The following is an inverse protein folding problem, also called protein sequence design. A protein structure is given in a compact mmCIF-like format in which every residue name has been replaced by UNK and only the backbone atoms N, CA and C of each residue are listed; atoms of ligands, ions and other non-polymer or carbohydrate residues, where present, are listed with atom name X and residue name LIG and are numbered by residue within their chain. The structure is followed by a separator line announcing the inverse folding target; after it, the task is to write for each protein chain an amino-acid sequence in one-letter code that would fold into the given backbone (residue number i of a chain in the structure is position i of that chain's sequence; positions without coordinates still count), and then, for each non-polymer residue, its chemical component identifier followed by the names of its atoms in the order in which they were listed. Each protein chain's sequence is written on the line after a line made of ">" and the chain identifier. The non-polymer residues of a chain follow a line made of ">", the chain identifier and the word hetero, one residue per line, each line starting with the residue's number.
data_IF_961867181674
#
_entry.id   IF_961867181674
#
_cell.length_a   1.000
_cell.length_b   1.000
_cell.length_c   1.000
_cell.angle_alpha   90.00
_cell.angle_beta   90.00
_cell.angle_gamma   90.00
#
_symmetry.space_group_name_H-M   'P 1'
#
loop_
_entity.id
_entity.type
_entity.pdbx_description
1 polymer ?
#
# COMPACT_ATOMS: atom_id res chain seq x y z
N UNK A 1 11.34 -0.14 4.08
CA UNK A 1 10.72 0.10 4.64
C UNK A 1 9.30 0.47 3.49
N UNK A 2 8.27 0.26 4.18
CA UNK A 2 6.91 0.28 2.98
C UNK A 2 6.57 1.30 2.65
N UNK A 3 6.30 2.38 1.78
CA UNK A 3 5.79 3.47 2.01
C UNK A 3 4.41 3.51 1.14
N UNK A 4 3.13 3.43 1.41
CA UNK A 4 1.89 3.09 0.94
C UNK A 4 1.57 4.76 0.50
N UNK A 5 1.21 4.86 -0.46
CA UNK A 5 0.47 6.20 -0.73
C UNK A 5 -0.79 6.46 -1.98
N UNK A 6 -1.23 6.95 -2.65
CA UNK A 6 -1.61 7.39 -3.85
C UNK A 6 -1.40 7.65 -4.56
N UNK A 7 -1.43 6.88 -5.83
CA UNK A 7 -0.58 7.15 -6.98
C UNK A 7 -0.56 8.71 -7.37
N UNK A 8 -1.66 9.88 -7.08
CA UNK A 8 -2.03 11.13 -7.13
C UNK A 8 -1.08 11.77 -6.64
N UNK A 9 -0.49 11.18 -5.49
CA UNK A 9 0.59 11.60 -4.16
C UNK A 9 1.89 11.33 -4.75
N UNK A 10 2.62 10.56 -5.92
CA UNK A 10 3.53 10.33 -6.28
C UNK A 10 4.68 11.33 -5.79
N UNK A 11 4.53 12.33 -5.82
CA UNK A 11 5.45 13.43 -5.87
C UNK A 11 6.24 14.34 -4.09
N UNK A 12 4.55 13.76 -3.43
CA UNK A 12 4.82 13.72 -2.10
C UNK A 12 5.40 12.61 -1.35
N UNK A 13 5.02 10.99 -1.87
CA UNK A 13 5.89 10.14 -1.36
C UNK A 13 7.27 10.27 -1.89
N UNK A 14 7.82 10.62 -2.57
CA UNK A 14 9.08 11.16 -2.85
C UNK A 14 9.71 12.01 -2.06
N UNK A 15 9.56 13.09 -1.76
CA UNK A 15 9.61 13.77 -0.64
C UNK A 15 10.18 13.24 0.79
N UNK A 16 8.96 12.53 1.01
CA UNK A 16 8.89 11.37 2.11
C UNK A 16 10.10 10.35 2.29
N UNK A 17 10.04 9.94 0.94
CA UNK A 17 11.28 9.27 1.04
C UNK A 17 12.79 9.91 0.93
N UNK A 18 13.14 10.75 0.08
CA UNK A 18 14.33 11.34 0.25
C UNK A 18 14.55 12.01 1.91
N UNK A 19 13.49 12.42 2.22
CA UNK A 19 13.69 12.78 3.70
C UNK A 19 14.03 11.69 5.08
N UNK A 20 13.26 10.76 5.00
CA UNK A 20 13.40 9.48 5.49
C UNK A 20 14.95 9.07 4.79
N UNK A 21 15.14 8.39 4.10
CA UNK A 21 16.70 8.28 3.43
C UNK A 21 17.86 8.96 3.83
N UNK A 22 17.32 10.10 3.90
CA UNK A 22 18.71 11.32 4.56
C UNK A 22 19.30 11.30 5.65
N UNK A 23 17.66 10.61 6.56
CA UNK A 23 17.78 11.06 7.94
C UNK A 23 18.03 9.51 8.89
N UNK A 24 17.74 8.37 8.23
CA UNK A 24 18.18 7.36 8.49
C UNK A 24 18.97 6.20 7.46
N UNK A 25 19.83 5.15 8.59
CA UNK A 25 20.41 4.55 7.58
C UNK A 25 19.50 3.33 7.09
N UNK A 26 18.32 3.58 6.58
CA UNK A 26 16.66 2.92 5.87
C UNK A 26 16.42 2.99 4.60
N UNK A 27 16.13 2.02 3.71
CA UNK A 27 15.76 2.24 2.36
C UNK A 27 14.46 2.30 2.31
N UNK A 28 13.79 2.54 1.74
CA UNK A 28 12.17 3.28 1.52
C UNK A 28 11.58 2.63 0.27
N UNK A 29 10.69 1.67 0.06
CA UNK A 29 10.13 1.10 -0.87
C UNK A 29 9.30 1.69 -1.22
N UNK A 30 8.83 2.08 -2.48
CA UNK A 30 7.61 2.43 -2.64
C UNK A 30 7.11 2.28 -4.10
N UNK A 31 6.26 1.16 -4.17
CA UNK A 31 5.74 0.43 -5.00
C UNK A 31 5.39 0.98 -6.73
N UNK A 32 4.76 2.30 -6.77
CA UNK A 32 4.05 3.32 -8.15
C UNK A 32 5.71 3.56 -8.40
N UNK A 33 6.76 3.18 -7.84
CA UNK A 33 7.70 3.44 -8.47
C UNK A 33 8.44 2.59 -10.05
N UNK A 34 8.02 0.87 -9.29
CA UNK A 34 8.47 -0.12 -9.87
C UNK A 34 6.79 -0.65 -10.47
N UNK A 35 5.85 -0.01 -10.50
CA UNK A 35 4.83 -1.54 -11.33
C UNK A 35 3.67 -0.32 -11.81
N UNK A 36 4.27 0.64 -12.07
CA UNK A 36 3.61 1.95 -13.02
C UNK A 36 3.17 1.81 -14.38
N UNK A 37 4.14 0.83 -14.80
CA UNK A 37 3.80 0.32 -16.17
C UNK A 37 3.18 -0.34 -16.27
N UNK A 38 2.02 -1.19 -15.37
CA UNK A 38 1.05 -2.58 -15.05
C UNK A 38 0.11 -2.10 -16.05
N UNK A 39 -0.54 -1.14 -16.83
CA UNK A 39 -1.33 -0.76 -17.68
C UNK A 39 -0.67 -0.79 -18.41
N UNK A 40 0.22 -0.23 -19.24
CA UNK A 40 1.04 -0.06 -20.22
C UNK A 40 1.26 -1.70 -21.08
N UNK A 41 1.57 -2.71 -20.26
CA UNK A 41 2.25 -3.96 -20.01
C UNK A 41 0.39 -5.02 -20.85
N UNK A 42 -0.36 -4.37 -19.76
CA UNK A 42 -1.97 -4.85 -20.00
C UNK A 42 -2.28 -4.50 -21.33
N UNK A 43 -2.13 -3.27 -21.98
CA UNK A 43 -2.46 -2.71 -23.09
C UNK A 43 -1.62 -3.10 -24.48
N UNK A 44 -0.46 -3.50 -24.01
CA UNK A 44 0.29 -4.34 -25.16
C UNK A 44 -0.21 -5.73 -25.50
N UNK A 45 -0.53 -6.52 -24.70
CA UNK A 45 -1.11 -7.51 -24.34
C UNK A 45 -2.65 -7.94 -24.83
N UNK A 46 -2.91 -6.44 -24.94
CA UNK A 46 -4.65 -6.44 -25.26
C UNK A 46 -4.33 -6.84 -26.84
N UNK A 47 -3.19 -7.21 -27.71
CA UNK A 47 -3.58 -7.78 -28.66
C UNK A 47 -3.58 -9.79 -29.19
N UNK A 48 -3.77 -10.13 -28.02
CA UNK A 48 -3.59 -11.69 -27.64
C UNK A 48 -5.05 -11.72 -27.29
N UNK A 49 -6.00 -13.31 -27.79
CA UNK A 49 -7.31 -13.70 -27.59
C UNK A 49 -7.50 -13.58 -26.25
N UNK A 50 -6.62 -14.06 -24.95
CA UNK A 50 -6.39 -14.32 -23.76
C UNK A 50 -6.66 -13.41 -22.63
N UNK A 51 -6.42 -12.32 -23.06
CA UNK A 51 -6.11 -11.22 -22.24
C UNK A 51 -6.55 -11.03 -20.65
N UNK A 52 -7.70 -11.89 -20.82
CA UNK A 52 -8.05 -11.70 -18.92
C UNK A 52 -7.85 -12.64 -18.08
N UNK A 53 -7.42 -13.93 -18.90
CA UNK A 53 -6.54 -14.96 -18.26
C UNK A 53 -5.05 -14.34 -17.63
N UNK A 54 -5.04 -13.77 -18.62
CA UNK A 54 -3.03 -13.02 -18.17
C UNK A 54 -3.06 -11.83 -17.49
N UNK A 55 -4.01 -11.00 -17.58
CA UNK A 55 -4.54 -9.87 -16.93
C UNK A 55 -4.51 -10.53 -15.02
N UNK A 56 -5.24 -11.51 -15.08
CA UNK A 56 -5.53 -12.11 -13.72
C UNK A 56 -4.59 -12.80 -13.36
N UNK A 57 -3.72 -13.86 -13.79
CA UNK A 57 -2.57 -14.14 -13.90
C UNK A 57 -1.34 -12.95 -12.83
N UNK A 58 -1.18 -12.38 -13.86
CA UNK A 58 -0.34 -11.08 -13.41
C UNK A 58 -0.99 -9.99 -12.76
N UNK A 59 -2.44 -9.58 -12.04
CA UNK A 59 -2.63 -9.25 -10.67
C UNK A 59 -2.30 -10.12 -9.23
N UNK A 60 -2.42 -11.30 -9.87
CA UNK A 60 -2.11 -12.48 -8.45
C UNK A 60 -0.38 -12.01 -8.02
N UNK A 61 -0.03 -12.16 -9.35
CA UNK A 61 1.40 -12.30 -9.54
C UNK A 61 2.16 -10.58 -8.59
N UNK A 62 1.78 -9.69 -8.92
CA UNK A 62 1.77 -8.62 -8.41
C UNK A 62 1.70 -8.41 -6.85
N UNK A 63 0.25 -8.57 -7.01
CA UNK A 63 -0.02 -9.12 -5.13
C UNK A 63 0.82 -9.69 -4.19
N UNK A 64 0.95 -11.10 -5.18
CA UNK A 64 2.23 -11.80 -4.08
C UNK A 64 3.57 -11.20 -3.67
N UNK A 65 3.46 -10.54 -5.35
CA UNK A 65 5.13 -10.38 -4.88
C UNK A 65 5.07 -8.42 -3.60
N UNK A 66 3.60 -7.67 -3.74
CA UNK A 66 3.24 -6.86 -3.06
C UNK A 66 3.43 -7.15 -1.50
N UNK A 67 2.71 -8.43 -1.44
CA UNK A 67 2.69 -9.06 -0.18
C UNK A 67 4.48 -9.05 0.41
N UNK A 68 5.11 -9.82 -0.34
CA UNK A 68 6.55 -10.28 -0.27
C UNK A 68 7.14 -9.25 0.35
N UNK A 69 7.03 -8.11 -0.47
CA UNK A 69 7.54 -6.90 -0.03
C UNK A 69 7.48 -6.21 1.31
N UNK A 70 6.01 -6.15 1.42
CA UNK A 70 5.39 -5.71 2.93
C UNK A 70 5.87 -6.58 4.02
N UNK A 71 5.82 -8.03 3.80
CA UNK A 71 6.42 -8.74 4.83
C UNK A 71 7.60 -8.62 5.21
N UNK A 72 8.54 -8.35 4.04
CA UNK A 72 10.35 -7.83 4.49
C UNK A 72 10.53 -6.14 5.48
N UNK A 73 9.77 -5.66 4.71
CA UNK A 73 9.30 -4.39 5.47
C UNK A 73 9.33 -4.01 7.25
N UNK A 74 10.71 -3.83 7.54
CA UNK A 74 10.12 -4.04 9.65
C UNK A 74 9.28 -2.35 9.82
N UNK A 75 9.29 -1.92 8.73
CA UNK A 75 8.06 -0.67 8.93
C UNK A 75 7.27 -0.41 7.87
N UNK A 76 6.19 -0.44 7.93
CA UNK A 76 4.49 -0.25 6.93
C UNK A 76 4.16 1.43 7.66
N UNK A 77 4.57 2.19 6.46
CA UNK A 77 4.05 3.59 6.30
C UNK A 77 2.86 3.78 5.16
N UNK A 78 1.85 4.71 5.95
CA UNK A 78 0.76 4.96 5.17
C UNK A 78 0.46 6.47 4.83
N UNK A 79 1.08 7.32 3.47
CA UNK A 79 0.43 8.18 3.49
C UNK A 79 -0.69 8.74 2.95
N UNK A 80 -1.58 9.14 4.16
CA UNK A 80 -2.90 9.66 3.94
C UNK A 80 -2.94 10.63 3.73
N UNK A 81 -3.52 11.29 2.97
CA UNK A 81 -4.09 12.57 2.04
C UNK A 81 -5.84 12.19 1.49
N UNK A 82 -6.30 13.18 0.93
CA UNK A 82 -7.94 13.57 0.74
C UNK A 82 -7.40 12.35 -0.85
N UNK A 83 -6.66 12.14 -1.45
CA UNK A 83 -6.16 11.18 -2.90
C UNK A 83 -6.79 9.57 -2.62
N UNK A 84 -5.74 9.66 -1.05
CA UNK A 84 -6.24 8.01 -0.66
C UNK A 84 -7.31 7.60 0.04
N UNK A 85 -7.56 8.36 1.03
CA UNK A 85 -8.52 8.58 1.97
C UNK A 85 -9.58 10.08 1.53
N UNK A 86 -10.39 9.96 0.42
CA UNK A 86 -11.53 11.13 0.03
C UNK A 86 -12.10 11.28 1.48
N UNK A 87 -12.44 13.31 1.57
CA UNK A 87 -12.28 13.77 2.73
C UNK A 87 -14.25 13.45 2.75
N UNK A 88 -14.91 12.12 3.06
CA UNK A 88 -16.40 12.20 3.10
C UNK A 88 -17.14 12.19 4.49
N UNK A 89 -16.29 12.84 5.47
CA UNK A 89 -16.99 13.00 6.74
C UNK A 89 -16.45 12.09 7.51
N UNK A 90 -17.40 10.96 8.22
CA UNK A 90 -16.96 10.27 9.41
C UNK A 90 -16.11 8.72 8.63
N UNK A 91 -17.00 8.77 7.94
CA UNK A 91 -16.47 7.43 6.97
C UNK A 91 -14.73 7.38 6.69
N UNK A 92 -13.97 6.50 7.18
CA UNK A 92 -12.85 6.03 6.58
C UNK A 92 -12.91 5.30 5.01
N UNK A 93 -12.81 5.89 3.80
CA UNK A 93 -13.05 4.76 2.83
C UNK A 93 -12.17 5.09 1.85
N UNK A 94 -11.92 4.13 1.04
CA UNK A 94 -10.49 4.50 0.15
C UNK A 94 -11.15 3.70 -1.27
N UNK A 95 -11.24 4.53 -2.60
CA UNK A 95 -11.66 3.93 -3.86
C UNK A 95 -10.55 2.78 -4.35
N UNK A 96 -9.29 3.03 -4.30
CA UNK A 96 -8.22 2.41 -4.64
C UNK A 96 -8.40 1.18 -4.05
N UNK A 97 -8.17 -0.07 -4.52
CA UNK A 97 -8.09 -1.42 -4.49
C UNK A 97 -6.60 -1.80 -3.80
N UNK A 98 -5.51 -1.05 -4.38
CA UNK A 98 -3.82 -1.31 -4.06
C UNK A 98 -3.70 -0.63 -2.77
N UNK A 99 -4.52 0.22 -2.19
CA UNK A 99 -4.18 1.24 -0.90
C UNK A 99 -5.24 0.20 0.02
N UNK A 100 -6.13 -0.50 -0.34
CA UNK A 100 -7.26 -1.55 0.61
C UNK A 100 -6.07 -2.48 0.48
N UNK A 101 -5.40 -3.05 -0.61
CA UNK A 101 -4.83 -4.80 -0.02
C UNK A 101 -3.47 -4.52 0.56
N UNK A 102 -3.12 -3.59 0.64
CA UNK A 102 -1.99 -2.58 1.04
C UNK A 102 -2.15 -2.62 2.72
N UNK A 103 -2.91 -1.95 3.22
CA UNK A 103 -3.17 -1.90 4.31
C UNK A 103 -3.54 -2.76 5.09
N UNK A 104 -4.52 -4.18 4.44
CA UNK A 104 -5.16 -5.02 4.70
C UNK A 104 -3.58 -6.64 4.92
N UNK A 105 -2.58 -6.47 4.19
CA UNK A 105 -1.53 -7.23 4.30
C UNK A 105 -1.01 -6.67 5.58
N UNK A 106 -0.81 -5.45 5.71
CA UNK A 106 -0.12 -5.00 6.76
C UNK A 106 -0.74 -5.19 8.34
N UNK A 107 -2.06 -4.76 8.03
CA UNK A 107 -2.94 -5.26 9.11
C UNK A 107 -2.99 -7.06 9.76
N UNK A 108 -3.32 -7.51 8.61
CA UNK A 108 -3.01 -9.32 8.93
C UNK A 108 -1.19 -9.59 9.49
N UNK A 109 -0.47 -9.18 8.93
CA UNK A 109 0.70 -9.13 9.50
C UNK A 109 0.75 -8.72 11.00
N UNK A 110 0.27 -7.77 11.41
CA UNK A 110 0.41 -7.30 12.65
C UNK A 110 -0.23 -7.84 13.40
N UNK A 111 -1.79 -8.26 12.96
CA UNK A 111 -2.45 -8.95 13.53
C UNK A 111 -2.23 -10.62 13.76
N UNK A 112 -1.16 -11.36 13.36
CA UNK A 112 -0.94 -12.71 13.43
C UNK A 112 0.04 -12.55 14.79
N UNK A 113 1.21 -11.89 14.64
CA UNK A 113 2.13 -11.46 15.46
C UNK A 113 1.19 -11.31 16.71
N UNK A 114 -0.37 -10.94 17.16
CA UNK A 114 -0.95 -10.97 18.01
C UNK A 114 -1.74 -12.34 18.11
N UNK A 115 -1.53 -13.33 17.45
CA UNK A 115 -2.57 -14.71 17.31
C UNK A 115 -4.26 -14.13 16.62
N UNK A 116 -4.42 -13.45 15.96
CA UNK A 116 -5.54 -13.09 15.16
C UNK A 116 -5.82 -13.67 13.83
N UNK A 117 -6.25 -14.91 13.35
CA UNK A 117 -6.62 -15.38 11.96
C UNK A 117 -7.86 -14.47 11.32
N UNK A 118 -7.57 -13.92 10.55
CA UNK A 118 -9.31 -13.19 9.27
C UNK A 118 -8.53 -12.81 8.09
N UNK A 119 -8.79 -14.32 7.45
CA UNK A 119 -9.19 -13.98 6.17
C UNK A 119 -10.94 -13.79 5.63
N UNK A 120 -11.00 -12.32 5.26
CA UNK A 120 -12.20 -12.12 4.90
C UNK A 120 -12.39 -11.53 3.80
N UNK A 121 -12.86 -12.23 2.48
CA UNK A 121 -13.25 -11.57 1.05
C UNK A 121 -14.13 -10.71 1.39
N UNK A 122 -14.14 -9.26 1.06
CA UNK A 122 -15.18 -8.72 0.85
C UNK A 122 -15.59 -8.57 -0.41
N UNK A 123 -17.19 -8.35 -0.50
CA UNK A 123 -17.68 -8.64 -1.90
C UNK A 123 -17.11 -7.20 -2.73
N UNK A 124 -17.44 -6.97 -4.07
CA UNK A 124 -16.81 -5.90 -4.78
C UNK A 124 -17.90 -4.63 -4.40
N UNK A 125 -17.10 -4.12 -4.06
CA UNK A 125 -16.83 -2.87 -3.77
C UNK A 125 -16.38 -1.32 -4.28
N UNK A 126 -16.97 -0.64 -4.81
CA UNK A 126 -16.21 0.23 -5.61
C UNK A 126 -15.50 1.00 -4.26
N UNK A 127 -15.60 1.07 -3.44
CA UNK A 127 -15.04 1.77 -1.97
C UNK A 127 -14.99 0.66 -1.23
N UNK A 128 -13.49 0.90 -0.15
CA UNK A 128 -13.60 -0.35 0.92
C UNK A 128 -13.54 0.98 2.57
N UNK A 129 -13.92 0.34 3.56
CA UNK A 129 -13.87 0.92 4.85
C UNK A 129 -12.60 0.96 5.31
N UNK A 130 -11.82 1.15 5.42
CA UNK A 130 -10.02 1.06 6.11
C UNK A 130 -10.13 1.51 7.47
N UNK A 131 -11.25 2.02 8.21
CA UNK A 131 -11.60 2.13 9.80
C UNK A 131 -11.17 1.23 10.22
N UNK A 132 -11.66 0.21 10.29
CA UNK A 132 -10.54 -1.14 11.25
C UNK A 132 -9.30 -1.41 10.82
N UNK A 133 -8.50 -1.38 9.35
CA UNK A 133 -7.39 -1.25 9.44
C UNK A 133 -6.24 0.22 10.22
N UNK A 134 -6.79 1.57 9.98
CA UNK A 134 -6.71 2.28 10.28
C UNK A 134 -6.03 2.48 12.04
N UNK A 135 -7.22 1.87 13.19
CA UNK A 135 -7.36 1.32 14.03
C UNK A 135 -5.70 0.90 14.74
N UNK A 136 -5.11 0.24 13.73
CA UNK A 136 -3.63 -0.47 14.49
C UNK A 136 -2.17 0.48 13.78
N UNK A 137 -2.85 1.68 13.60
CA UNK A 137 -1.54 2.95 12.80
C UNK A 137 -1.70 3.93 14.35
N UNK A 138 -0.49 4.37 14.04
CA UNK A 138 -0.15 5.40 15.06
C UNK A 138 -0.01 6.69 13.67
N UNK A 139 -0.72 7.70 14.49
CA UNK A 139 -0.36 9.06 13.40
C UNK A 139 0.90 9.74 14.62
N UNK A 140 1.94 9.77 13.19
CA UNK A 140 3.40 10.52 13.77
C UNK A 140 3.83 11.14 12.56
N UNK A 141 4.55 11.85 13.37
CA UNK A 141 5.40 13.16 11.93
C UNK A 141 6.86 12.09 11.65
N UNK A 142 7.21 13.35 10.71
CA UNK A 142 8.32 12.38 9.73
C UNK A 142 9.40 12.53 10.78
N UNK A 143 9.89 13.57 11.33
CA UNK A 143 10.74 14.02 12.77
C UNK A 143 10.82 12.83 14.08
N UNK A 144 9.70 12.39 14.46
CA UNK A 144 9.60 11.38 15.09
C UNK A 144 9.92 10.36 14.81
N UNK A 145 9.20 9.69 13.57
CA UNK A 145 9.34 8.32 12.35
C UNK A 145 10.91 7.98 12.67
N UNK A 146 11.84 9.21 11.89
CA UNK A 146 12.97 8.63 12.05
C UNK A 146 13.79 8.67 13.00
N UNK A 147 13.39 9.47 14.38
CA UNK A 147 13.93 9.05 15.72
C UNK A 147 13.74 8.18 16.22
N UNK A 148 12.04 7.40 15.69
CA UNK A 148 12.40 5.82 16.29
C UNK A 148 12.86 5.23 15.34
N UNK A 149 12.90 5.22 14.34
CA UNK A 149 13.82 3.61 13.16
C UNK A 149 15.25 3.93 13.82
N UNK A 150 15.78 5.13 14.10
CA UNK A 150 17.43 5.11 14.14
C UNK A 150 17.77 4.89 16.18
N UNK A 151 16.51 4.84 16.40
CA UNK A 151 16.71 3.85 18.06
C UNK A 151 16.82 2.73 18.19
#
# INVERSE_FOLDING_TARGET
>A
MFLSHSHADKNKALEVKDYLENQTKRKVFIDSLFWDYKDDVLSELAEYDDISRIKDAFTLILRESLQDMIEKCPYFVFLQSKNSVPNQGLSRITYSAWIYEELKIAHSISAISESRLIPMMESMRVFHDISPFLKSFETITLIELSRIINS
#
